data_IF_878480724030
#
_entry.id   IF_878480724030
#
_cell.length_a   1.000
_cell.length_b   1.000
_cell.length_c   1.000
_cell.angle_alpha   90.00
_cell.angle_beta   90.00
_cell.angle_gamma   90.00
#
_symmetry.space_group_name_H-M   'P 1'
#
loop_
_entity.id
_entity.type
_entity.pdbx_description
1 polymer ?
#
# COMPACT_ATOMS: atom_id res chain seq x y z
N UNK A 1 -83.47 67.88 -7.73
CA UNK A 1 -83.13 68.47 -6.38
C UNK A 1 -83.23 67.70 -5.37
N UNK A 2 -82.30 67.53 -4.61
CA UNK A 2 -81.99 66.33 -3.59
C UNK A 2 -82.36 64.82 -4.41
N UNK A 3 -81.84 64.29 -3.76
CA UNK A 3 -81.02 63.44 -2.79
C UNK A 3 -79.79 62.55 -3.43
N UNK A 4 -78.48 62.71 -2.59
CA UNK A 4 -77.90 61.30 -1.92
C UNK A 4 -78.52 60.11 -1.81
N UNK A 5 -77.72 58.80 -1.61
CA UNK A 5 -76.64 58.36 -1.27
C UNK A 5 -76.44 56.65 -1.56
N UNK A 6 -75.57 55.77 -1.51
CA UNK A 6 -74.42 55.87 -1.58
C UNK A 6 -73.82 54.46 -1.42
N UNK A 7 -72.60 53.92 -2.61
CA UNK A 7 -71.77 52.87 -2.35
C UNK A 7 -70.76 53.01 -3.66
N UNK A 8 -69.18 53.32 -3.06
CA UNK A 8 -68.13 52.72 -3.86
C UNK A 8 -67.41 51.70 -2.92
N UNK A 9 -67.12 50.63 -4.00
CA UNK A 9 -66.48 49.06 -3.84
C UNK A 9 -64.77 49.39 -3.75
N UNK A 10 -63.95 49.25 -2.56
CA UNK A 10 -63.01 49.63 -2.68
C UNK A 10 -61.94 48.11 -3.44
N UNK A 11 -61.44 48.21 -4.13
CA UNK A 11 -60.73 47.45 -4.56
C UNK A 11 -59.80 46.83 -3.79
N UNK A 12 -59.18 46.10 -3.59
CA UNK A 12 -57.70 45.41 -2.70
C UNK A 12 -56.90 45.08 -3.77
N UNK A 13 -55.93 46.29 -3.69
CA UNK A 13 -54.30 45.34 -4.50
C UNK A 13 -53.91 44.25 -3.79
N UNK A 14 -53.49 43.27 -4.96
CA UNK A 14 -52.99 42.04 -4.69
C UNK A 14 -51.10 43.08 -4.36
N UNK A 15 -50.21 42.85 -3.02
CA UNK A 15 -49.43 43.08 -3.05
C UNK A 15 -48.52 41.41 -3.31
N UNK A 16 -47.36 41.28 -4.56
CA UNK A 16 -46.87 40.63 -5.16
C UNK A 16 -45.53 40.25 -3.97
N UNK A 17 -45.02 39.42 -2.61
CA UNK A 17 -44.23 39.18 -2.15
C UNK A 17 -42.95 38.33 -3.06
N UNK A 18 -42.07 39.17 -3.19
CA UNK A 18 -40.56 38.77 -3.88
C UNK A 18 -40.13 37.40 -3.13
N UNK A 19 -40.32 36.50 -2.85
CA UNK A 19 -39.68 35.17 -2.12
C UNK A 19 -38.19 35.64 -2.82
N UNK A 20 -36.95 36.47 -1.96
CA UNK A 20 -35.79 35.47 -2.68
C UNK A 20 -35.29 34.92 -2.14
N UNK A 21 -34.91 33.72 -3.06
CA UNK A 21 -34.71 32.80 -2.55
C UNK A 21 -33.24 32.15 -2.18
N UNK A 22 -32.32 32.73 -1.42
CA UNK A 22 -31.14 32.89 -0.67
C UNK A 22 -30.62 31.38 -1.36
N UNK A 23 -29.47 30.63 -2.22
CA UNK A 23 -29.80 29.61 -2.63
C UNK A 23 -27.86 29.21 -1.84
N UNK A 24 -28.24 28.54 -0.49
CA UNK A 24 -26.99 28.79 -0.09
C UNK A 24 -26.45 27.56 -0.47
N UNK A 25 -25.54 27.63 -1.49
CA UNK A 25 -24.07 26.57 -2.43
C UNK A 25 -23.57 26.00 -0.64
N UNK A 26 -23.92 24.88 -0.09
CA UNK A 26 -22.85 24.54 0.91
C UNK A 26 -22.14 23.46 -0.11
N UNK A 27 -20.58 24.46 -0.03
CA UNK A 27 -19.38 23.90 -0.32
C UNK A 27 -19.59 22.53 0.57
N UNK A 28 -19.65 21.09 0.03
CA UNK A 28 -19.00 20.10 0.84
C UNK A 28 -17.66 20.07 0.75
N UNK A 29 -16.52 20.51 1.23
CA UNK A 29 -15.31 20.27 1.39
C UNK A 29 -15.43 19.38 1.45
N UNK A 30 -14.87 18.33 0.87
CA UNK A 30 -13.95 16.85 0.90
C UNK A 30 -12.81 17.35 1.37
N UNK A 31 -12.71 17.28 2.32
CA UNK A 31 -11.47 17.09 3.14
C UNK A 31 -11.32 15.91 2.68
N UNK A 32 -9.81 15.37 1.73
CA UNK A 32 -9.53 13.74 2.08
C UNK A 32 -9.36 13.42 3.51
N UNK A 33 -10.41 12.55 3.56
CA UNK A 33 -9.63 11.87 4.56
C UNK A 33 -8.83 10.94 3.80
N UNK A 34 -7.40 10.71 4.97
CA UNK A 34 -6.69 9.43 4.72
C UNK A 34 -7.15 8.41 4.86
N UNK A 35 -7.43 7.53 3.17
CA UNK A 35 -8.33 6.42 2.74
C UNK A 35 -6.52 5.35 3.86
N UNK A 36 -6.04 5.39 4.80
CA UNK A 36 -5.53 4.20 5.52
C UNK A 36 -6.24 2.90 4.46
N UNK A 37 -5.39 2.41 3.67
CA UNK A 37 -5.44 1.30 2.94
C UNK A 37 -5.59 -0.07 3.49
N UNK A 38 -6.72 0.02 3.61
CA UNK A 38 -7.65 -1.22 4.60
C UNK A 38 -6.88 -2.44 3.56
N UNK A 39 -5.95 -3.52 4.37
CA UNK A 39 -4.98 -4.04 3.56
C UNK A 39 -5.93 -5.29 3.43
N UNK A 40 -5.95 -6.09 2.10
CA UNK A 40 -6.87 -6.90 1.62
C UNK A 40 -6.38 -8.11 2.29
N UNK A 41 -7.59 -8.91 2.67
CA UNK A 41 -7.53 -10.01 3.16
C UNK A 41 -7.30 -11.51 1.60
N UNK A 42 -5.93 -12.11 1.42
CA UNK A 42 -6.35 -12.76 0.05
C UNK A 42 -6.84 -14.08 1.01
N UNK A 43 -8.24 -14.67 0.74
CA UNK A 43 -7.84 -15.85 1.34
C UNK A 43 -7.71 -17.17 0.33
N UNK A 44 -7.05 -17.19 -1.00
CA UNK A 44 -6.36 -18.26 -1.95
C UNK A 44 -4.95 -18.16 -1.62
N UNK A 45 -4.89 -16.93 -0.67
CA UNK A 45 -3.04 -17.00 -0.21
C UNK A 45 -3.20 -16.63 1.18
N UNK A 46 -2.72 -17.09 1.97
CA UNK A 46 -2.36 -16.74 3.46
C UNK A 46 -0.91 -16.62 4.00
N UNK A 47 -0.44 -17.62 3.39
CA UNK A 47 1.33 -17.85 3.59
C UNK A 47 2.11 -17.91 2.33
N UNK A 48 3.11 -17.97 2.58
CA UNK A 48 3.80 -19.00 1.38
C UNK A 48 4.75 -20.39 2.31
N UNK A 49 4.84 -21.34 1.46
CA UNK A 49 5.11 -23.02 1.59
C UNK A 49 6.39 -22.23 2.14
N UNK A 50 7.91 -21.80 2.10
CA UNK A 50 9.10 -21.04 1.92
C UNK A 50 8.59 -20.91 3.85
N UNK A 51 7.52 -19.94 3.77
CA UNK A 51 7.14 -19.12 5.17
C UNK A 51 6.52 -20.05 6.06
N UNK A 52 6.14 -21.20 6.22
CA UNK A 52 5.86 -21.74 6.81
C UNK A 52 6.90 -23.24 7.50
N UNK A 53 7.92 -23.36 6.73
CA UNK A 53 9.03 -24.54 6.63
C UNK A 53 9.97 -23.46 7.42
N UNK A 54 10.32 -22.13 7.42
CA UNK A 54 11.41 -21.48 7.79
C UNK A 54 11.22 -21.19 9.21
N UNK A 55 11.43 -22.80 9.87
CA UNK A 55 11.70 -22.93 11.27
C UNK A 55 12.97 -21.94 12.47
N UNK A 56 14.13 -21.52 11.18
CA UNK A 56 14.70 -20.80 11.96
C UNK A 56 14.50 -19.66 12.01
N UNK A 57 13.32 -18.86 11.54
CA UNK A 57 13.30 -17.57 11.42
C UNK A 57 13.11 -16.96 12.61
N UNK A 58 13.12 -17.30 13.85
CA UNK A 58 13.70 -16.76 14.86
C UNK A 58 13.49 -17.64 16.34
N UNK A 59 15.04 -17.07 16.46
CA UNK A 59 16.11 -17.87 17.47
C UNK A 59 15.30 -18.07 18.77
N UNK A 60 15.65 -19.37 20.13
CA UNK A 60 14.84 -19.18 21.38
C UNK A 60 15.05 -17.47 22.32
N UNK A 61 15.78 -16.88 22.08
CA UNK A 61 16.04 -16.08 22.41
C UNK A 61 15.06 -14.67 21.96
N UNK A 62 14.82 -14.67 20.58
CA UNK A 62 14.01 -13.94 20.05
C UNK A 62 12.41 -13.99 20.68
N UNK A 63 12.33 -15.71 20.58
CA UNK A 63 10.62 -15.85 21.08
C UNK A 63 10.58 -16.02 22.20
N UNK A 64 11.91 -15.68 23.19
CA UNK A 64 11.80 -15.50 24.53
C UNK A 64 11.20 -13.97 24.53
N UNK A 65 11.95 -13.42 23.85
CA UNK A 65 11.95 -11.26 23.68
C UNK A 65 10.57 -11.04 23.95
N UNK A 66 10.01 -11.56 22.11
CA UNK A 66 9.05 -11.08 21.67
C UNK A 66 7.41 -11.68 22.66
N UNK A 67 7.90 -13.13 23.72
CA UNK A 67 6.81 -12.81 24.69
C UNK A 67 7.08 -12.41 25.42
N UNK A 68 7.99 -11.41 25.80
CA UNK A 68 8.05 -9.81 27.60
C UNK A 68 7.89 -8.89 26.28
N UNK A 69 8.01 -8.71 25.05
CA UNK A 69 7.66 -7.52 24.49
C UNK A 69 5.92 -7.48 24.34
N UNK A 70 5.28 -8.72 24.02
CA UNK A 70 3.81 -8.32 23.78
C UNK A 70 3.13 -8.62 25.40
N UNK A 71 3.87 -9.02 26.27
CA UNK A 71 3.75 -8.76 27.66
C UNK A 71 3.01 -9.76 28.26
N UNK A 72 3.08 -11.17 27.42
CA UNK A 72 2.57 -12.64 27.52
C UNK A 72 3.12 -12.75 29.18
N UNK A 73 2.12 -14.04 29.98
CA UNK A 73 2.49 -14.54 30.88
C UNK A 73 3.45 -15.90 30.58
N UNK A 74 3.05 -16.03 29.09
CA UNK A 74 3.92 -17.35 28.76
C UNK A 74 5.79 -16.91 29.22
N UNK A 75 6.39 -15.78 28.95
CA UNK A 75 7.40 -15.44 28.63
C UNK A 75 8.53 -15.28 30.23
N UNK A 76 7.66 -15.78 31.55
CA UNK A 76 7.81 -16.31 32.74
C UNK A 76 7.31 -17.52 33.12
N UNK A 77 6.52 -18.34 32.33
CA UNK A 77 5.70 -19.91 33.19
C UNK A 77 7.64 -20.67 32.47
N UNK A 78 7.34 -21.58 33.77
CA UNK A 78 8.00 -23.18 33.23
C UNK A 78 6.69 -24.16 33.30
N UNK A 79 6.80 -24.91 32.32
CA UNK A 79 5.63 -25.76 31.70
C UNK A 79 6.09 -27.09 31.50
N UNK A 80 5.12 -28.03 31.66
CA UNK A 80 5.72 -29.37 30.86
C UNK A 80 5.73 -29.21 29.57
N UNK A 81 6.93 -29.78 28.86
CA UNK A 81 6.97 -30.37 27.11
C UNK A 81 6.28 -31.42 27.00
N UNK A 82 6.43 -32.03 25.68
CA UNK A 82 5.67 -33.37 25.36
C UNK A 82 6.18 -34.40 25.92
N UNK A 83 7.63 -34.76 27.09
CA UNK A 83 7.98 -35.28 27.56
C UNK A 83 7.45 -35.39 29.14
N UNK A 84 7.08 -34.64 29.56
CA UNK A 84 6.45 -34.13 30.84
C UNK A 84 8.08 -33.29 31.72
N UNK A 85 9.24 -32.89 30.47
CA UNK A 85 9.87 -32.20 31.45
C UNK A 85 9.83 -30.81 31.79
N UNK A 86 9.53 -30.29 32.60
CA UNK A 86 9.36 -28.79 33.05
C UNK A 86 10.36 -27.74 32.74
N UNK A 87 10.23 -27.17 31.59
CA UNK A 87 11.43 -26.32 30.98
C UNK A 87 10.02 -25.22 30.52
N UNK A 88 11.10 -23.96 30.25
CA UNK A 88 10.54 -22.58 29.94
C UNK A 88 9.47 -22.44 28.89
N UNK A 89 8.32 -21.92 28.33
CA UNK A 89 7.21 -22.15 27.63
C UNK A 89 7.82 -21.54 26.10
N UNK A 90 8.98 -20.49 25.98
CA UNK A 90 9.83 -19.96 24.75
C UNK A 90 10.92 -21.13 24.10
N UNK A 91 11.07 -22.41 25.00
CA UNK A 91 11.80 -23.04 24.91
C UNK A 91 11.13 -24.44 24.28
N UNK A 92 9.80 -24.61 24.87
CA UNK A 92 8.95 -25.51 23.96
C UNK A 92 8.61 -25.25 22.83
N UNK A 93 8.14 -23.68 22.65
CA UNK A 93 7.78 -23.17 21.18
C UNK A 93 8.79 -23.37 20.86
N UNK A 94 10.45 -23.05 20.73
CA UNK A 94 11.20 -23.24 19.64
C UNK A 94 11.51 -24.85 19.59
N UNK A 95 11.49 -25.68 20.41
CA UNK A 95 11.46 -27.22 19.97
C UNK A 95 10.99 -27.62 19.10
N UNK A 96 9.60 -27.38 19.57
CA UNK A 96 8.48 -27.83 18.56
C UNK A 96 8.54 -27.41 17.08
N UNK A 97 9.05 -26.13 17.09
CA UNK A 97 9.14 -25.55 15.74
C UNK A 97 10.52 -26.00 14.91
N UNK A 98 11.80 -26.43 15.36
CA UNK A 98 12.36 -27.37 15.15
C UNK A 98 12.60 -28.75 14.75
N UNK A 99 12.23 -29.60 15.86
CA UNK A 99 11.67 -31.25 15.69
C UNK A 99 10.22 -30.97 14.68
N UNK A 100 9.78 -30.10 14.68
CA UNK A 100 8.78 -30.42 13.31
C UNK A 100 9.16 -29.58 11.88
N UNK A 101 10.15 -29.12 11.41
CA UNK A 101 10.66 -27.89 10.83
C UNK A 101 9.23 -26.88 10.16
N UNK A 102 8.77 -26.44 11.32
CA UNK A 102 7.52 -25.79 10.89
C UNK A 102 8.02 -23.91 11.87
N UNK A 103 7.82 -22.99 11.13
CA UNK A 103 8.08 -21.75 11.54
C UNK A 103 7.65 -21.06 12.72
N UNK A 104 8.43 -21.06 13.74
CA UNK A 104 8.23 -20.20 15.42
C UNK A 104 6.89 -19.33 15.08
N UNK A 105 7.03 -18.35 13.93
CA UNK A 105 6.17 -16.93 13.64
C UNK A 105 4.93 -17.77 13.31
N UNK A 106 4.60 -19.08 12.87
CA UNK A 106 3.46 -19.37 12.68
C UNK A 106 2.79 -20.42 13.96
N UNK A 107 3.69 -20.81 15.00
CA UNK A 107 3.19 -21.33 16.02
C UNK A 107 2.74 -20.04 16.87
N UNK A 108 3.59 -18.95 17.00
CA UNK A 108 3.11 -17.64 17.85
C UNK A 108 2.20 -17.21 17.49
N UNK A 109 1.60 -16.98 15.81
CA UNK A 109 0.49 -16.40 15.33
C UNK A 109 -0.63 -17.70 15.88
N UNK A 110 -0.81 -18.50 15.87
CA UNK A 110 -1.31 -20.12 16.03
C UNK A 110 -1.53 -19.50 17.37
N UNK A 111 -0.94 -19.20 18.96
CA UNK A 111 -0.71 -19.28 20.07
C UNK A 111 -2.01 -18.24 20.04
N UNK A 112 -1.81 -16.95 19.60
CA UNK A 112 -2.88 -15.81 19.46
C UNK A 112 -3.94 -15.82 19.30
N UNK A 113 -4.03 -16.80 18.18
CA UNK A 113 -5.22 -16.86 17.27
C UNK A 113 -6.21 -17.85 18.58
N UNK A 114 -5.80 -18.86 18.79
CA UNK A 114 -6.81 -20.17 19.16
C UNK A 114 -6.71 -19.68 20.83
N UNK A 115 -6.09 -19.15 21.71
CA UNK A 115 -6.13 -18.63 23.32
C UNK A 115 -5.64 -17.31 23.49
N UNK A 116 -5.12 -16.59 22.70
CA UNK A 116 -4.90 -15.17 22.89
C UNK A 116 -3.38 -15.07 23.64
N UNK A 117 -3.13 -16.39 24.02
CA UNK A 117 -1.48 -16.17 24.78
C UNK A 117 -0.42 -15.46 24.66
N UNK A 118 -0.14 -14.39 23.48
CA UNK A 118 0.97 -14.17 23.18
C UNK A 118 0.55 -12.68 23.72
N UNK A 119 -0.69 -12.24 23.99
CA UNK A 119 -1.06 -10.88 24.57
C UNK A 119 -1.53 -11.26 26.21
N UNK A 120 -1.55 -12.33 26.56
CA UNK A 120 -1.92 -12.29 27.65
C UNK A 120 -1.24 -12.67 28.96
N UNK A 121 -1.36 -11.16 29.60
CA UNK A 121 -0.31 -11.69 30.68
C UNK A 121 -0.87 -12.39 32.19
N UNK A 122 -1.82 -13.33 32.34
CA UNK A 122 -2.24 -13.72 33.21
C UNK A 122 -3.10 -15.23 32.65
N UNK A 123 -2.38 -16.12 31.86
CA UNK A 123 -3.21 -16.75 31.26
C UNK A 123 -3.64 -18.14 32.26
N UNK A 124 -5.21 -18.31 31.61
CA UNK A 124 -5.75 -19.43 32.92
C UNK A 124 -5.52 -20.48 32.29
N UNK A 125 -5.14 -21.67 33.30
CA UNK A 125 -4.90 -23.15 32.74
C UNK A 125 -5.57 -23.54 31.84
N UNK A 126 -7.04 -23.16 31.75
CA UNK A 126 -7.93 -23.54 30.39
C UNK A 126 -7.23 -22.83 29.22
N UNK A 127 -6.76 -22.14 29.05
CA UNK A 127 -6.15 -21.43 27.47
C UNK A 127 -4.42 -22.14 27.86
N UNK A 128 -3.87 -22.65 28.90
CA UNK A 128 -2.33 -23.64 28.74
C UNK A 128 -2.72 -24.72 28.21
N UNK A 129 -4.04 -25.00 28.68
CA UNK A 129 -4.00 -26.93 28.14
C UNK A 129 -4.87 -26.87 26.64
N UNK A 130 -5.39 -25.77 26.64
CA UNK A 130 -5.77 -25.66 24.93
C UNK A 130 -5.00 -24.60 24.05
N UNK A 131 -3.77 -24.69 24.35
CA UNK A 131 -3.17 -23.45 23.48
C UNK A 131 -3.20 -23.40 22.17
N UNK A 132 -3.43 -24.58 21.47
CA UNK A 132 -3.19 -24.40 20.15
C UNK A 132 -4.63 -24.56 19.54
N UNK A 133 -5.61 -25.22 20.30
CA UNK A 133 -6.70 -25.95 19.62
C UNK A 133 -6.76 -27.25 19.06
N UNK A 134 -5.20 -27.73 19.81
CA UNK A 134 -4.76 -29.39 18.94
C UNK A 134 -5.63 -30.14 19.79
N UNK A 135 -6.16 -31.08 18.57
CA UNK A 135 -7.62 -31.49 18.80
C UNK A 135 -8.92 -31.69 19.85
N UNK A 136 -8.69 -30.51 19.98
CA UNK A 136 -10.20 -29.95 20.69
C UNK A 136 -11.00 -29.10 19.43
N UNK A 137 -12.10 -29.64 18.90
CA UNK A 137 -13.17 -29.85 18.20
C UNK A 137 -14.11 -29.05 18.69
N UNK A 138 -14.19 -28.13 17.27
CA UNK A 138 -15.76 -27.18 17.71
C UNK A 138 -16.97 -27.33 18.57
N UNK A 139 -17.79 -28.94 18.40
CA UNK A 139 -18.66 -29.00 18.41
C UNK A 139 -18.66 -30.42 19.54
N UNK A 140 -17.33 -30.73 19.50
CA UNK A 140 -16.98 -31.95 20.64
C UNK A 140 -15.73 -31.48 22.17
N UNK A 141 -15.38 -32.87 22.34
CA UNK A 141 -14.73 -32.44 23.78
C UNK A 141 -13.35 -32.78 23.40
N UNK A 142 -12.07 -31.80 23.83
CA UNK A 142 -10.49 -32.55 23.45
C UNK A 142 -10.22 -33.30 24.05
N UNK A 143 -9.21 -33.68 23.39
CA UNK A 143 -8.69 -34.97 23.83
C UNK A 143 -8.09 -34.86 25.07
N UNK A 144 -8.52 -35.71 25.81
CA UNK A 144 -7.60 -35.74 27.39
C UNK A 144 -6.08 -35.68 27.52
N UNK A 145 -5.34 -36.39 26.43
CA UNK A 145 -4.24 -36.87 26.96
C UNK A 145 -2.99 -35.51 25.78
N UNK A 146 -3.65 -34.56 25.19
CA UNK A 146 -3.35 -33.53 25.00
C UNK A 146 -3.60 -32.36 25.62
N UNK A 147 -4.07 -32.27 26.68
CA UNK A 147 -4.70 -31.09 27.53
C UNK A 147 -3.28 -30.57 28.55
N UNK A 148 -2.17 -30.14 27.82
CA UNK A 148 -1.57 -28.94 28.72
C UNK A 148 -0.54 -28.60 27.33
N UNK A 149 0.43 -27.58 27.89
CA UNK A 149 0.82 -26.83 26.94
C UNK A 149 1.97 -27.09 25.70
N UNK A 150 2.58 -28.50 26.32
CA UNK A 150 4.03 -29.42 25.88
C UNK A 150 3.30 -29.93 24.72
N UNK A 151 2.23 -31.06 24.89
CA UNK A 151 1.42 -31.30 24.11
C UNK A 151 0.46 -30.65 22.82
N UNK A 152 0.36 -29.77 23.33
CA UNK A 152 -0.38 -28.48 22.64
C UNK A 152 0.40 -28.07 21.09
N UNK A 153 1.34 -27.77 21.65
CA UNK A 153 2.35 -26.79 20.81
C UNK A 153 3.18 -27.97 20.00
N UNK A 154 3.45 -29.00 20.48
CA UNK A 154 3.88 -30.20 19.57
C UNK A 154 3.01 -30.70 18.61
N UNK A 155 1.88 -30.89 19.67
CA UNK A 155 0.98 -31.78 18.44
C UNK A 155 0.33 -30.73 16.92
N UNK A 156 0.31 -29.56 17.57
CA UNK A 156 -0.05 -28.07 16.29
C UNK A 156 1.49 -28.18 15.31
N UNK A 157 2.51 -28.03 15.95
CA UNK A 157 3.41 -28.09 14.95
C UNK A 157 3.89 -29.42 13.94
N UNK A 158 3.72 -30.97 14.43
CA UNK A 158 3.52 -31.96 13.77
C UNK A 158 2.74 -31.74 12.69
N UNK A 159 1.19 -31.56 13.64
CA UNK A 159 0.03 -31.52 12.49
C UNK A 159 0.06 -30.10 11.30
N UNK A 160 1.07 -29.33 11.43
CA UNK A 160 1.33 -28.10 10.43
C UNK A 160 2.34 -29.30 9.20
N UNK A 161 3.20 -30.11 10.39
CA UNK A 161 4.41 -30.91 9.11
C UNK A 161 3.68 -31.76 8.42
N UNK A 162 2.54 -32.27 8.92
CA UNK A 162 1.93 -33.43 8.38
C UNK A 162 1.05 -33.48 7.06
N UNK A 163 0.97 -31.62 7.06
CA UNK A 163 0.05 -31.21 6.09
C UNK A 163 1.24 -30.44 4.75
N UNK A 164 2.40 -30.09 5.14
CA UNK A 164 3.28 -30.11 3.93
C UNK A 164 3.80 -31.51 3.62
N UNK A 165 4.23 -32.43 4.49
CA UNK A 165 4.45 -33.54 3.75
C UNK A 165 3.82 -34.59 3.25
N UNK A 166 2.36 -34.47 3.42
CA UNK A 166 1.60 -35.32 3.10
C UNK A 166 0.26 -34.63 2.51
N UNK A 167 0.22 -33.39 1.47
CA UNK A 167 -0.66 -32.58 1.03
C UNK A 167 -2.07 -33.28 0.90
N UNK A 168 -1.59 -34.80 -0.16
CA UNK A 168 -2.69 -35.13 -0.54
C UNK A 168 -3.67 -36.24 0.07
N UNK A 169 -3.23 -36.28 1.55
CA UNK A 169 -3.88 -37.07 2.57
C UNK A 169 -5.26 -36.03 3.30
N UNK A 170 -5.30 -34.70 3.05
CA UNK A 170 -6.20 -33.82 3.81
C UNK A 170 -7.36 -33.56 2.68
N UNK A 171 -8.03 -32.74 3.39
CA UNK A 171 -9.74 -32.09 2.89
C UNK A 171 -9.37 -31.05 2.02
N UNK A 172 -8.29 -30.34 2.24
CA UNK A 172 -8.17 -28.86 1.70
C UNK A 172 -6.45 -29.21 0.87
N UNK A 173 -6.72 -28.36 0.02
CA UNK A 173 -5.08 -28.60 -0.65
C UNK A 173 -4.80 -27.56 -2.15
N UNK A 174 -3.46 -27.56 -2.48
CA UNK A 174 -3.67 -26.24 -3.61
C UNK A 174 -3.98 -27.02 -4.97
N UNK A 175 -4.00 -25.58 -5.02
CA UNK A 175 -5.12 -25.74 -6.33
C UNK A 175 -6.75 -26.17 -6.41
N UNK A 176 -6.87 -26.68 -6.11
CA UNK A 176 -8.26 -27.44 -5.57
C UNK A 176 -8.97 -26.06 -5.23
N UNK A 177 -10.53 -26.19 -5.71
CA UNK A 177 -11.46 -24.69 -5.15
C UNK A 177 -12.51 -25.39 -3.76
N UNK A 178 -12.69 -25.06 -3.30
CA UNK A 178 -13.61 -25.75 -2.47
C UNK A 178 -14.79 -24.45 -1.68
N UNK A 179 -15.95 -24.75 -1.28
CA UNK A 179 -17.39 -23.45 -0.49
C UNK A 179 -16.49 -24.11 1.14
N UNK A 180 -15.83 -22.46 1.11
CA UNK A 180 -16.22 -22.61 2.90
C UNK A 180 -16.48 -21.07 3.16
N UNK A 181 -17.37 -20.95 4.18
CA UNK A 181 -18.40 -20.21 4.91
C UNK A 181 -19.15 -19.32 3.77
N UNK A 182 -19.19 -19.87 2.76
CA UNK A 182 -20.22 -19.29 1.36
C UNK A 182 -19.04 -18.79 0.24
N UNK A 183 -17.44 -18.63 0.75
CA UNK A 183 -16.87 -18.23 -0.44
C UNK A 183 -15.80 -19.18 -1.08
N UNK A 184 -15.78 -19.09 -2.46
CA UNK A 184 -15.00 -19.98 -3.55
C UNK A 184 -13.85 -19.98 -2.96
N UNK A 185 -12.94 -20.44 -2.26
CA UNK A 185 -11.50 -20.67 -2.10
C UNK A 185 -10.82 -22.03 -2.65
N UNK A 186 -9.84 -21.02 -3.19
CA UNK A 186 -9.32 -21.80 -3.89
C UNK A 186 -7.21 -21.46 -3.12
N UNK A 187 -7.21 -22.84 -2.28
CA UNK A 187 -5.46 -22.44 -2.00
C UNK A 187 -4.47 -22.41 -3.19
N UNK A 188 -4.13 -21.82 -2.99
CA UNK A 188 -2.83 -21.12 -4.17
C UNK A 188 -1.08 -22.05 -4.11
N UNK A 189 -1.48 -22.46 -2.39
CA UNK A 189 0.08 -23.43 -2.16
C UNK A 189 -0.27 -24.39 -0.93
N UNK A 190 0.51 -24.79 -0.48
CA UNK A 190 0.31 -25.92 0.62
C UNK A 190 0.19 -25.52 1.89
N UNK A 191 0.74 -24.35 2.48
CA UNK A 191 0.69 -23.67 3.74
C UNK A 191 -0.72 -22.90 3.68
N UNK A 192 -0.87 -22.44 2.54
CA UNK A 192 -2.66 -22.40 2.68
C UNK A 192 -3.72 -23.06 3.02
N UNK A 193 -3.50 -24.24 2.42
CA UNK A 193 -4.14 -24.98 2.40
C UNK A 193 -3.99 -25.96 3.49
N UNK A 194 -2.93 -26.30 4.52
CA UNK A 194 -2.68 -26.68 5.71
C UNK A 194 -3.29 -25.72 7.04
N UNK A 195 -3.62 -24.51 6.75
CA UNK A 195 -4.18 -23.24 7.58
C UNK A 195 -5.66 -24.01 7.71
N UNK A 196 -6.55 -24.13 6.43
CA UNK A 196 -7.64 -24.38 6.30
C UNK A 196 -7.75 -25.79 6.80
N UNK A 197 -6.91 -26.77 6.54
CA UNK A 197 -7.28 -27.98 7.26
C UNK A 197 -6.87 -27.98 8.89
N UNK A 198 -6.39 -26.79 9.42
CA UNK A 198 -6.34 -26.67 10.79
C UNK A 198 -7.39 -25.65 11.23
N UNK A 199 -7.71 -24.78 10.31
CA UNK A 199 -8.96 -23.93 10.89
C UNK A 199 -9.68 -24.04 9.65
N UNK A 200 -10.90 -24.64 9.57
CA UNK A 200 -11.63 -25.11 8.13
C UNK A 200 -12.80 -23.85 8.11
N UNK A 201 -12.31 -22.44 8.45
CA UNK A 201 -13.01 -21.23 8.76
C UNK A 201 -12.39 -19.98 7.96
N UNK A 202 -13.47 -19.30 6.85
CA UNK A 202 -12.87 -18.15 6.08
C UNK A 202 -11.93 -17.08 7.30
N UNK A 203 -13.07 -16.74 8.36
CA UNK A 203 -13.08 -15.95 9.32
C UNK A 203 -11.66 -16.13 10.28
N UNK A 204 -11.14 -17.59 10.35
CA UNK A 204 -10.25 -18.08 11.48
C UNK A 204 -8.64 -18.14 10.39
N UNK A 205 -8.82 -17.92 9.08
CA UNK A 205 -7.82 -17.69 8.51
C UNK A 205 -7.85 -16.18 8.16
N UNK A 206 -8.82 -15.12 8.10
CA UNK A 206 -8.81 -13.87 8.24
C UNK A 206 -7.95 -13.47 9.22
N UNK A 207 -8.05 -13.86 10.90
CA UNK A 207 -7.90 -13.51 11.99
C UNK A 207 -6.12 -13.89 12.08
N UNK A 208 -5.26 -15.82 11.38
CA UNK A 208 -4.11 -16.02 11.53
C UNK A 208 -3.76 -15.02 10.63
N UNK A 209 -3.95 -13.98 9.56
CA UNK A 209 -3.35 -13.16 8.81
C UNK A 209 -2.98 -12.07 9.19
N UNK A 210 -4.29 -11.24 10.31
CA UNK A 210 -4.40 -10.38 10.47
C UNK A 210 -3.43 -10.29 11.75
N UNK A 211 -2.91 -11.44 12.29
CA UNK A 211 -1.54 -11.85 12.98
C UNK A 211 -0.70 -11.44 12.94
N UNK A 212 -0.35 -12.14 11.98
CA UNK A 212 1.12 -12.42 10.98
C UNK A 212 1.28 -10.50 10.36
N UNK A 213 0.32 -10.16 10.00
CA UNK A 213 0.47 -8.85 9.45
C UNK A 213 0.76 -7.66 10.86
N UNK A 214 0.38 -7.69 11.94
CA UNK A 214 0.38 -7.11 13.54
C UNK A 214 1.86 -7.41 13.62
N UNK A 215 2.39 -8.65 13.82
CA UNK A 215 3.49 -9.01 14.20
C UNK A 215 4.38 -8.82 13.27
N UNK A 216 4.78 -9.34 12.26
CA UNK A 216 5.44 -9.98 11.16
C UNK A 216 5.52 -9.07 10.15
N UNK A 217 3.87 -8.66 9.96
CA UNK A 217 4.11 -7.69 7.87
C UNK A 217 4.86 -6.65 8.22
N UNK A 218 5.35 -5.90 6.94
CA UNK A 218 6.01 -4.70 6.36
C UNK A 218 5.16 -3.69 5.46
N UNK A 219 4.53 -3.05 5.98
CA UNK A 219 3.71 -1.74 5.24
C UNK A 219 4.59 -0.92 4.35
N UNK A 220 4.45 -1.50 3.12
CA UNK A 220 5.22 -0.66 2.13
C UNK A 220 4.36 0.56 2.00
N UNK A 221 5.42 1.69 1.95
CA UNK A 221 4.63 3.14 1.71
C UNK A 221 4.08 3.52 0.31
N UNK A 222 3.45 4.68 -0.08
CA UNK A 222 3.26 4.93 -1.17
C UNK A 222 4.39 5.31 -2.61
N UNK A 223 4.44 4.91 -3.70
CA UNK A 223 5.80 5.05 -4.74
C UNK A 223 6.25 3.88 -4.53
N UNK A 224 6.39 3.21 -3.28
CA UNK A 224 6.91 1.67 -3.14
C UNK A 224 7.30 0.79 -4.33
N UNK A 225 8.31 0.60 -5.02
CA UNK A 225 8.60 0.32 -6.36
C UNK A 225 9.30 -1.24 -5.75
N UNK A 226 8.52 -2.25 -5.61
CA UNK A 226 8.39 -3.75 -5.32
C UNK A 226 8.79 -4.91 -6.22
N UNK A 227 9.90 -5.85 -5.78
CA UNK A 227 9.66 -7.21 -6.32
C UNK A 227 9.75 -8.36 -5.11
N UNK A 228 9.89 -9.25 -5.63
CA UNK A 228 9.56 -10.58 -4.75
C UNK A 228 10.55 -11.37 -5.18
N UNK A 229 11.63 -11.79 -4.55
CA UNK A 229 13.08 -12.73 -5.04
C UNK A 229 12.99 -13.19 -6.28
N UNK A 230 12.48 -14.20 -6.28
CA UNK A 230 12.24 -15.29 -7.43
C UNK A 230 11.63 -14.87 -8.60
N UNK A 231 10.89 -14.02 -8.06
CA UNK A 231 9.37 -12.49 -9.69
C UNK A 231 10.01 -12.32 -10.41
N UNK A 232 10.10 -12.52 -11.70
CA UNK A 232 10.23 -11.21 -13.00
C UNK A 232 9.59 -9.77 -12.74
N UNK A 233 8.33 -10.20 -12.00
CA UNK A 233 7.50 -8.63 -11.64
C UNK A 233 7.93 -7.84 -11.01
N UNK A 234 8.37 -6.22 -11.58
CA UNK A 234 8.21 -5.25 -10.73
C UNK A 234 7.10 -4.57 -10.67
N UNK A 235 6.79 -4.13 -9.31
CA UNK A 235 5.10 -3.93 -8.85
C UNK A 235 5.26 -2.49 -8.33
N UNK A 236 4.38 -1.32 -8.56
CA UNK A 236 4.52 -0.28 -7.84
C UNK A 236 3.22 -0.05 -6.86
N UNK A 237 3.39 0.01 -5.50
CA UNK A 237 2.60 0.34 -4.43
C UNK A 237 1.90 1.34 -4.44
N UNK A 238 0.91 1.67 -4.70
CA UNK A 238 0.37 2.60 -5.36
C UNK A 238 -1.61 2.72 -4.97
N UNK A 239 -1.87 3.97 -4.47
CA UNK A 239 -3.35 3.91 -4.08
C UNK A 239 -4.19 2.41 -3.17
N UNK A 240 -2.91 2.30 -2.34
CA UNK A 240 -3.70 1.40 -1.69
C UNK A 240 -3.23 -0.33 -2.66
N UNK A 241 -3.08 0.16 -4.03
CA UNK A 241 -2.76 -1.39 -4.57
C UNK A 241 -1.31 -1.88 -5.36
N UNK A 242 -1.28 -2.97 -5.50
CA UNK A 242 0.14 -3.09 -6.30
C UNK A 242 -0.51 -3.25 -7.83
N UNK A 243 0.14 -2.19 -8.39
CA UNK A 243 0.68 -2.44 -10.10
C UNK A 243 1.19 -2.86 -10.80
N UNK A 244 1.13 -3.96 -11.46
CA UNK A 244 2.67 -4.29 -12.87
C UNK A 244 3.13 -3.56 -13.27
N UNK A 245 4.28 -3.01 -12.96
CA UNK A 245 5.02 -3.22 -14.36
C UNK A 245 4.81 -3.38 -15.51
N UNK A 246 4.26 -3.11 -16.64
CA UNK A 246 4.46 -4.65 -17.85
C UNK A 246 5.94 -4.97 -18.38
N UNK A 247 6.57 -3.86 -18.82
CA UNK A 247 7.50 -4.08 -19.54
C UNK A 247 9.14 -3.07 -18.43
N UNK A 248 10.11 -2.95 -18.77
CA UNK A 248 11.21 -2.76 -18.25
C UNK A 248 11.80 -1.52 -19.38
N UNK A 249 11.53 -1.02 -20.43
CA UNK A 249 10.84 0.42 -21.03
C UNK A 249 9.91 0.94 -20.50
N UNK A 250 9.08 0.87 -19.84
CA UNK A 250 7.58 1.40 -18.68
C UNK A 250 8.44 1.79 -17.32
N UNK A 251 9.29 1.01 -16.77
CA UNK A 251 10.06 0.64 -15.88
C UNK A 251 10.90 2.17 -16.23
N UNK A 252 11.89 1.88 -16.81
CA UNK A 252 13.01 3.38 -17.11
C UNK A 252 12.55 4.08 -17.87
N UNK A 253 11.08 4.67 -18.06
CA UNK A 253 10.40 6.18 -18.31
C UNK A 253 10.00 6.25 -16.99
N UNK A 254 9.38 5.80 -16.40
CA UNK A 254 8.79 6.62 -15.23
C UNK A 254 10.12 6.47 -14.25
N UNK A 255 10.98 5.55 -14.00
CA UNK A 255 11.20 5.48 -12.32
C UNK A 255 12.76 4.81 -12.74
N UNK A 256 13.57 5.19 -11.67
CA UNK A 256 14.82 4.68 -11.36
C UNK A 256 14.99 2.84 -10.57
N UNK A 257 15.09 2.15 -11.61
CA UNK A 257 15.14 0.70 -11.10
C UNK A 257 16.55 0.55 -9.92
N UNK A 258 17.03 0.89 -9.52
CA UNK A 258 17.77 0.97 -8.34
C UNK A 258 17.09 1.14 -7.10
N UNK A 259 15.94 1.74 -6.87
CA UNK A 259 14.56 2.13 -5.51
C UNK A 259 14.00 0.98 -5.55
N UNK A 260 14.35 -0.27 -6.59
CA UNK A 260 13.71 -1.34 -6.64
C UNK A 260 13.87 -2.12 -4.93
N UNK A 261 12.70 -2.35 -4.31
CA UNK A 261 13.45 -3.36 -2.50
C UNK A 261 12.65 -4.83 -3.29
N UNK A 262 13.56 -5.15 -2.63
CA UNK A 262 12.99 -7.10 -2.43
C UNK A 262 12.11 -7.19 -1.45
N UNK A 263 10.95 -7.95 -1.34
CA UNK A 263 9.79 -7.84 -0.30
C UNK A 263 9.63 -9.35 -0.58
N UNK A 264 8.59 -9.58 0.77
CA UNK A 264 8.04 -10.97 0.79
C UNK A 264 7.35 -11.51 -0.12
N UNK A 265 6.50 -12.41 -0.50
CA UNK A 265 5.69 -12.99 -1.62
C UNK A 265 4.39 -12.14 -0.20
N UNK A 266 4.34 -12.24 0.85
CA UNK A 266 3.28 -12.29 1.59
C UNK A 266 3.04 -10.71 2.21
N UNK A 267 3.90 -10.05 2.23
CA UNK A 267 4.09 -8.21 2.12
C UNK A 267 3.33 -8.11 0.42
N UNK A 268 3.41 -8.76 -0.55
CA UNK A 268 2.95 -8.33 -1.75
C UNK A 268 1.73 -8.76 -1.62
N UNK A 269 1.35 -9.71 -1.67
CA UNK A 269 -0.23 -10.54 -1.63
C UNK A 269 -1.67 -9.41 -0.38
N UNK A 270 -1.14 -8.82 0.17
CA UNK A 270 -1.97 -7.75 0.61
C UNK A 270 -2.40 -6.76 0.40
N UNK A 271 -2.08 -6.03 -0.39
CA UNK A 271 -1.84 -5.33 -1.82
C UNK A 271 -3.16 -5.92 -2.79
N UNK A 272 -4.31 -4.94 -3.41
CA UNK A 272 -4.98 -5.61 -4.19
C UNK A 272 -4.73 -5.18 -5.51
N UNK A 273 -5.02 -6.18 -6.42
CA UNK A 273 -4.18 -6.01 -7.58
C UNK A 273 -5.04 -5.30 -8.47
N UNK A 274 -3.87 -3.49 -9.02
CA UNK A 274 -4.38 -2.69 -9.47
C UNK A 274 -4.40 -2.48 -10.78
N UNK A 275 -4.91 -1.57 -11.78
CA UNK A 275 -4.99 -1.26 -13.10
C UNK A 275 -3.19 -1.51 -13.34
N UNK A 276 -2.62 -2.42 -14.62
CA UNK A 276 -1.01 -2.73 -14.72
C UNK A 276 -0.83 -1.24 -15.74
N UNK A 277 0.55 -0.92 -14.94
CA UNK A 277 1.04 0.05 -15.85
C UNK A 277 1.66 -0.21 -17.24
N UNK A 278 0.80 -0.10 -18.09
CA UNK A 278 1.11 -0.90 -19.54
C UNK A 278 2.29 0.11 -20.32
N UNK A 279 2.14 1.58 -20.11
CA UNK A 279 2.77 2.42 -21.50
C UNK A 279 4.27 3.58 -20.45
N UNK A 280 4.79 3.72 -21.55
CA UNK A 280 6.20 4.47 -21.29
C UNK A 280 5.40 6.00 -20.70
N UNK A 281 6.02 6.58 -19.92
CA UNK A 281 5.69 8.25 -20.14
C UNK A 281 5.86 9.01 -21.42
N UNK A 282 4.88 9.63 -21.65
CA UNK A 282 5.24 10.59 -22.78
C UNK A 282 4.87 9.27 -24.23
N UNK A 283 3.83 8.04 -24.09
CA UNK A 283 3.47 7.52 -25.23
C UNK A 283 1.94 8.44 -25.53
N UNK A 284 1.68 8.29 -26.91
CA UNK A 284 0.62 8.74 -27.76
C UNK A 284 0.00 7.65 -27.98
N UNK A 285 -1.57 7.36 -27.35
CA UNK A 285 -1.84 6.25 -27.65
C UNK A 285 -3.23 6.74 -28.38
N UNK A 286 -3.62 5.85 -29.69
CA UNK A 286 -4.73 6.26 -30.59
C UNK A 286 -5.89 5.11 -30.05
N UNK A 287 -6.90 6.15 -30.12
CA UNK A 287 -8.21 4.52 -29.80
C UNK A 287 -9.13 4.83 -31.27
N UNK A 288 -9.89 4.05 -31.66
CA UNK A 288 -10.52 3.63 -32.78
C UNK A 288 -11.76 4.26 -33.94
N UNK A 289 -12.07 5.68 -32.18
CA UNK A 289 -12.85 6.44 -32.95
C UNK A 289 -12.21 7.66 -33.48
N UNK A 290 -10.60 7.63 -33.43
CA UNK A 290 -9.94 8.48 -33.67
C UNK A 290 -9.14 9.66 -33.05
N UNK A 291 -9.59 9.22 -31.47
CA UNK A 291 -9.00 10.28 -30.67
C UNK A 291 -7.53 10.16 -30.31
N UNK A 292 -6.40 11.08 -29.67
CA UNK A 292 -5.47 10.46 -29.10
C UNK A 292 -4.91 11.65 -28.10
N UNK A 293 -4.54 10.29 -27.45
CA UNK A 293 -4.00 10.83 -25.68
C UNK A 293 -2.59 11.28 -25.52
N UNK A 294 -1.91 11.92 -24.98
CA UNK A 294 -0.80 11.96 -24.24
C UNK A 294 -0.74 11.01 -22.96
N UNK A 295 0.02 10.14 -22.50
CA UNK A 295 0.65 9.99 -21.62
C UNK A 295 1.61 10.49 -20.74
N UNK A 296 1.01 11.19 -19.38
CA UNK A 296 1.78 12.26 -18.36
C UNK A 296 1.79 11.39 -17.21
N UNK A 297 3.26 10.67 -16.59
CA UNK A 297 3.16 9.97 -15.70
C UNK A 297 1.62 8.65 -15.79
N UNK A 298 0.73 8.82 -14.55
CA UNK A 298 -0.70 8.28 -14.56
C UNK A 298 -2.05 9.07 -14.88
N UNK A 299 -1.73 10.39 -15.94
CA UNK A 299 -2.33 11.08 -16.27
C UNK A 299 -2.65 10.25 -18.11
N UNK A 300 -4.01 10.40 -18.74
CA UNK A 300 -3.78 10.10 -19.82
C UNK A 300 -4.84 12.05 -20.13
N UNK A 301 -3.91 12.61 -21.33
CA UNK A 301 -4.23 14.13 -21.99
C UNK A 301 -4.97 13.98 -23.04
N UNK A 302 -6.02 14.18 -22.91
CA UNK A 302 -6.90 14.48 -24.46
C UNK A 302 -6.39 15.67 -25.61
N UNK A 303 -5.45 15.44 -26.80
CA UNK A 303 -4.89 16.28 -27.85
C UNK A 303 -6.21 16.44 -28.98
N UNK A 304 -6.76 17.62 -28.65
CA UNK A 304 -8.32 18.33 -28.40
C UNK A 304 -8.47 18.55 -30.35
N UNK A 305 -7.31 18.06 -31.08
CA UNK A 305 -7.17 17.83 -32.47
C UNK A 305 -6.10 17.47 -33.41
N UNK A 306 -6.15 17.13 -34.81
CA UNK A 306 -4.71 16.50 -35.53
C UNK A 306 -4.19 18.13 -35.43
N UNK A 307 -4.83 19.01 -36.05
CA UNK A 307 -3.82 20.52 -35.82
C UNK A 307 -2.75 20.83 -34.64
N UNK A 308 -3.58 20.17 -33.26
CA UNK A 308 -2.68 20.31 -32.25
C UNK A 308 -1.86 19.42 -32.19
N UNK A 309 -1.99 18.51 -32.62
CA UNK A 309 -0.90 17.36 -33.09
C UNK A 309 0.20 17.59 -33.87
N UNK A 310 0.13 18.45 -34.91
CA UNK A 310 0.96 18.74 -35.60
C UNK A 310 1.47 19.95 -35.16
N UNK A 311 1.25 21.20 -34.30
CA UNK A 311 1.58 22.31 -33.99
C UNK A 311 2.57 22.12 -32.41
N UNK A 312 2.26 21.07 -32.09
CA UNK A 312 3.73 19.97 -30.64
C UNK A 312 4.36 19.83 -31.17
N UNK A 313 4.40 19.12 -32.72
CA UNK A 313 5.33 18.37 -33.60
C UNK A 313 5.65 16.75 -33.25
N UNK A 314 4.45 16.06 -32.62
CA UNK A 314 4.45 14.93 -32.35
C UNK A 314 4.72 14.17 -33.74
N UNK A 315 5.11 13.04 -34.26
CA UNK A 315 4.62 12.56 -35.07
C UNK A 315 3.72 11.02 -35.58
N UNK A 316 2.89 11.00 -35.98
CA UNK A 316 1.89 10.17 -36.32
C UNK A 316 1.90 8.89 -36.54
N UNK A 317 3.76 8.06 -36.73
CA UNK A 317 4.42 7.45 -36.58
C UNK A 317 4.45 6.55 -35.16
N UNK A 318 4.47 7.65 -34.07
CA UNK A 318 4.55 7.48 -32.32
C UNK A 318 3.32 7.16 -31.81
N UNK A 319 2.08 6.93 -32.25
CA UNK A 319 0.81 6.52 -31.98
C UNK A 319 0.57 5.17 -32.30
N UNK A 320 0.41 4.75 -30.79
CA UNK A 320 0.10 3.49 -30.56
C UNK A 320 -0.94 2.91 -30.71
N UNK A 321 -1.59 2.20 -31.08
CA UNK A 321 -3.43 1.56 -31.19
C UNK A 321 -3.96 1.10 -30.26
N UNK A 322 -4.19 1.47 -29.07
CA UNK A 322 -5.46 0.99 -28.06
C UNK A 322 -6.67 0.84 -28.27
N UNK A 323 -7.38 0.33 -26.69
CA UNK A 323 -8.62 -0.14 -26.10
C UNK A 323 -8.79 1.18 -25.70
N UNK A 324 -10.53 1.22 -25.19
CA UNK A 324 -10.21 2.15 -23.86
C UNK A 324 -10.42 1.23 -22.52
N UNK A 325 -10.26 0.02 -22.66
CA UNK A 325 -9.38 -1.31 -21.69
C UNK A 325 -8.57 -1.33 -21.27
N UNK A 326 -7.20 -0.57 -22.22
CA UNK A 326 -6.18 -0.32 -21.81
C UNK A 326 -5.69 1.09 -21.58
N UNK A 327 -7.12 2.01 -21.46
CA UNK A 327 -6.66 3.44 -20.60
C UNK A 327 -7.25 3.66 -18.88
N UNK A 328 -7.87 2.00 -18.75
CA UNK A 328 -7.93 1.65 -17.09
C UNK A 328 -7.11 1.87 -16.15
N UNK A 329 -7.39 3.23 -15.33
CA UNK A 329 -6.50 2.57 -14.00
C UNK A 329 -5.95 4.28 -14.59
N UNK A 330 -5.72 5.10 -15.87
CA UNK A 330 -4.93 6.50 -16.04
C UNK A 330 -5.97 7.24 -15.22
N UNK A 331 -5.80 8.58 -14.97
CA UNK A 331 -6.91 9.68 -15.01
C UNK A 331 -6.42 10.86 -16.13
N UNK A 332 -7.99 11.16 -16.02
CA UNK A 332 -8.18 12.28 -17.14
C UNK A 332 -7.42 13.51 -16.98
N UNK A 333 -6.32 13.58 -17.25
CA UNK A 333 -5.66 14.99 -17.53
C UNK A 333 -6.07 16.29 -18.12
N UNK A 334 -5.59 17.26 -18.13
CA UNK A 334 -6.13 18.86 -18.81
C UNK A 334 -6.25 18.41 -20.01
N UNK A 335 -7.09 18.37 -20.83
CA UNK A 335 -7.39 18.61 -22.24
C UNK A 335 -5.80 19.36 -22.79
N UNK A 336 -5.05 19.08 -23.98
CA UNK A 336 -3.79 19.67 -24.91
C UNK A 336 -4.53 20.43 -25.84
N UNK A 337 -4.31 21.59 -25.97
CA UNK A 337 -4.94 22.72 -26.84
C UNK A 337 -3.86 23.39 -27.24
N UNK A 338 -4.42 24.13 -28.43
CA UNK A 338 -3.54 25.23 -29.30
C UNK A 338 -3.30 25.99 -28.23
N UNK A 339 -3.72 26.47 -27.33
CA UNK A 339 -3.47 27.59 -26.37
C UNK A 339 -2.50 26.69 -25.34
N UNK A 340 -2.79 25.63 -25.02
CA UNK A 340 -1.51 24.62 -24.14
C UNK A 340 0.06 25.07 -23.97
N UNK A 341 0.29 26.03 -23.11
CA UNK A 341 1.80 26.49 -22.91
C UNK A 341 2.39 25.38 -22.34
N UNK A 342 3.56 24.65 -22.46
CA UNK A 342 4.32 23.53 -22.37
C UNK A 342 3.71 22.19 -22.11
N UNK A 343 2.71 21.47 -22.86
CA UNK A 343 1.79 20.22 -22.37
C UNK A 343 2.77 19.06 -22.19
N UNK A 344 4.17 19.43 -21.93
CA UNK A 344 4.89 18.45 -21.30
C UNK A 344 5.74 18.99 -20.41
N UNK A 345 5.62 19.78 -20.00
CA UNK A 345 6.24 20.64 -18.67
C UNK A 345 7.43 21.17 -18.96
N UNK A 346 8.42 21.92 -19.32
CA UNK A 346 9.28 22.82 -19.06
C UNK A 346 10.39 23.38 -18.18
N UNK A 347 11.11 23.15 -17.81
CA UNK A 347 12.36 23.71 -16.93
C UNK A 347 12.83 25.08 -17.39
N UNK A 348 12.27 26.08 -16.46
CA UNK A 348 12.73 27.42 -16.41
C UNK A 348 13.46 28.28 -15.74
N UNK A 349 14.70 28.52 -15.83
CA UNK A 349 15.43 29.66 -14.92
C UNK A 349 15.55 30.74 -15.14
N UNK A 350 15.47 31.42 -13.98
CA UNK A 350 15.67 33.11 -14.18
C UNK A 350 17.01 33.56 -14.23
N UNK A 351 17.27 33.98 -15.20
CA UNK A 351 18.76 34.37 -15.77
C UNK A 351 19.50 35.51 -14.34
N UNK A 352 18.18 36.36 -14.10
CA UNK A 352 18.65 37.08 -12.94
C UNK A 352 18.67 36.53 -11.32
N UNK A 353 18.23 35.54 -10.90
CA UNK A 353 17.70 35.09 -9.53
C UNK A 353 18.56 33.92 -9.51
N UNK A 354 18.71 33.17 -10.49
CA UNK A 354 19.17 31.60 -11.15
C UNK A 354 17.88 30.69 -10.37
N UNK A 355 16.71 31.39 -10.28
CA UNK A 355 15.48 30.82 -9.63
C UNK A 355 15.15 29.51 -10.59
N UNK A 356 14.56 28.49 -10.07
CA UNK A 356 14.14 27.29 -11.14
C UNK A 356 12.61 27.14 -10.84
N UNK A 357 12.35 27.05 -12.32
CA UNK A 357 11.11 26.67 -11.97
C UNK A 357 10.11 25.68 -13.06
N UNK A 358 9.41 24.81 -12.76
CA UNK A 358 8.66 23.43 -13.39
C UNK A 358 7.94 24.68 -14.46
N UNK A 359 7.59 24.72 -15.86
CA UNK A 359 5.95 25.35 -16.19
C UNK A 359 5.31 24.46 -17.09
N UNK A 360 4.15 24.27 -16.67
CA UNK A 360 3.17 23.61 -17.42
C UNK A 360 2.02 24.11 -17.48
N UNK A 361 1.08 24.20 -18.50
CA UNK A 361 -0.10 25.09 -19.16
C UNK A 361 -0.26 26.02 -18.46
N UNK A 362 0.84 26.80 -18.34
CA UNK A 362 0.52 28.42 -18.25
C UNK A 362 0.78 28.73 -16.38
N UNK A 363 1.59 27.53 -15.53
CA UNK A 363 1.40 27.44 -14.25
C UNK A 363 2.80 27.44 -13.98
N UNK A 364 3.41 28.40 -13.66
CA UNK A 364 5.01 28.02 -12.91
C UNK A 364 4.94 27.94 -11.12
N UNK A 365 5.41 26.50 -10.71
CA UNK A 365 5.91 25.87 -9.99
C UNK A 365 7.16 26.14 -9.44
N UNK A 366 7.44 26.43 -8.47
CA UNK A 366 9.02 27.04 -8.16
C UNK A 366 9.43 25.56 -7.35
N UNK A 367 11.13 25.41 -7.41
CA UNK A 367 11.63 24.53 -7.62
C UNK A 367 12.59 25.01 -6.45
N UNK A 368 12.91 24.36 -4.75
CA UNK A 368 13.07 24.87 -3.84
C UNK A 368 14.49 24.12 -3.37
N UNK A 369 15.10 23.47 -4.27
CA UNK A 369 16.49 22.39 -4.49
C UNK A 369 16.70 22.04 -6.03
N UNK A 370 17.93 21.73 -6.15
CA UNK A 370 18.58 20.90 -7.18
C UNK A 370 18.08 20.00 -7.64
N UNK A 371 18.09 18.88 -6.43
CA UNK A 371 17.85 17.89 -5.69
C UNK A 371 16.13 17.31 -6.68
N UNK A 372 15.44 18.14 -6.21
CA UNK A 372 13.85 18.34 -6.53
C UNK A 372 14.39 18.41 -8.20
N UNK A 373 14.79 19.02 -8.98
CA UNK A 373 14.74 18.80 -10.53
C UNK A 373 15.72 17.80 -10.63
N UNK A 374 16.05 17.17 -10.43
CA UNK A 374 17.50 16.19 -11.05
C UNK A 374 16.16 14.76 -10.48
N UNK A 375 15.61 14.86 -9.15
CA UNK A 375 14.95 13.47 -9.16
C UNK A 375 13.47 13.21 -9.95
N UNK A 376 12.85 14.44 -10.37
CA UNK A 376 11.79 14.30 -10.82
C UNK A 376 11.93 14.45 -11.96
N UNK A 377 12.81 15.09 -12.75
CA UNK A 377 13.18 15.43 -14.22
C UNK A 377 14.47 15.46 -14.81
N UNK A 378 15.28 14.20 -14.43
CA UNK A 378 16.69 13.97 -15.09
C UNK A 378 16.89 13.88 -16.31
N UNK A 379 16.02 13.98 -17.01
CA UNK A 379 16.40 14.22 -19.01
C UNK A 379 15.88 15.65 -19.25
N UNK A 380 15.09 16.57 -18.55
CA UNK A 380 14.69 17.60 -18.83
C UNK A 380 15.66 18.61 -19.45
N UNK A 381 15.88 19.91 -20.11
CA UNK A 381 16.65 20.85 -20.41
C UNK A 381 16.14 22.32 -19.62
N UNK A 382 17.13 22.58 -18.43
CA UNK A 382 17.00 23.81 -18.55
C UNK A 382 17.42 25.30 -18.87
N UNK A 383 16.03 25.85 -19.66
CA UNK A 383 16.04 26.92 -20.74
C UNK A 383 16.79 28.45 -19.16
N UNK A 384 17.09 29.31 -19.54
CA UNK A 384 17.33 30.39 -19.03
C UNK A 384 16.84 31.36 -19.40
N UNK A 385 15.76 32.04 -19.24
CA UNK A 385 14.72 33.05 -19.61
C UNK A 385 14.60 34.45 -18.79
N UNK A 386 13.79 35.00 -18.73
CA UNK A 386 13.45 36.63 -18.24
C UNK A 386 12.79 36.57 -16.64
N UNK A 387 12.92 37.63 -16.17
CA UNK A 387 11.77 37.40 -14.68
C UNK A 387 10.28 38.03 -15.79
N UNK A 388 10.63 39.37 -16.92
CA UNK A 388 9.24 38.92 -17.36
C UNK A 388 8.53 38.11 -18.40
N UNK A 389 9.24 36.96 -18.51
CA UNK A 389 8.88 36.08 -19.58
C UNK A 389 8.02 35.19 -18.20
N UNK A 390 8.65 34.80 -17.04
CA UNK A 390 8.13 33.91 -15.90
C UNK A 390 6.87 34.55 -15.36
N UNK A 391 6.70 36.03 -15.29
CA UNK A 391 5.63 36.76 -14.61
C UNK A 391 4.58 36.71 -15.84
N UNK A 392 4.32 36.06 -17.11
CA UNK A 392 3.20 35.96 -17.97
C UNK A 392 2.62 34.72 -17.37
N UNK A 393 3.28 33.80 -16.22
CA UNK A 393 2.75 32.62 -15.79
C UNK A 393 2.03 32.57 -14.72
N UNK A 394 1.28 32.28 -13.98
CA UNK A 394 0.57 31.90 -12.75
C UNK A 394 1.65 30.83 -11.62
N UNK A 395 1.73 31.65 -10.81
CA UNK A 395 2.72 30.67 -9.30
C UNK A 395 1.76 29.95 -8.95
N UNK A 396 1.93 28.57 -9.13
CA UNK A 396 1.46 27.66 -8.42
C UNK A 396 2.05 27.14 -7.00
N UNK A 397 2.18 25.99 -6.43
CA UNK A 397 2.23 25.72 -5.04
C UNK A 397 4.01 25.00 -6.13
N UNK A 398 4.88 24.75 -4.78
CA UNK A 398 6.26 24.34 -5.10
C UNK A 398 6.14 22.90 -5.44
N UNK A 399 7.19 22.67 -6.58
CA UNK A 399 7.35 21.51 -6.69
C UNK A 399 7.55 20.04 -6.02
N UNK A 400 7.02 19.15 -5.71
CA UNK A 400 7.66 18.33 -4.40
C UNK A 400 8.66 16.97 -4.79
N UNK A 401 9.21 16.41 -4.10
CA UNK A 401 9.66 14.59 -4.61
C UNK A 401 8.93 14.34 -4.69
N UNK A 402 8.49 13.26 -5.28
CA UNK A 402 7.75 11.99 -5.51
C UNK A 402 7.56 11.44 -4.71
N UNK A 403 6.53 10.43 -4.51
CA UNK A 403 6.12 9.48 -3.46
C UNK A 403 7.40 8.46 -3.88
N UNK A 404 7.52 7.67 -2.87
CA UNK A 404 8.89 6.53 -2.86
C UNK A 404 9.89 7.11 -2.55
N UNK A 405 10.23 8.16 -2.72
CA UNK A 405 11.86 8.99 -2.52
C UNK A 405 12.02 8.93 -0.97
N UNK A 406 13.62 8.44 -0.99
CA UNK A 406 14.14 8.52 -0.04
C UNK A 406 15.11 10.12 0.36
N UNK A 407 14.57 10.88 1.45
CA UNK A 407 15.06 12.19 1.69
C UNK A 407 15.85 12.60 3.01
N UNK A 408 16.60 13.50 3.00
CA UNK A 408 17.57 13.95 4.21
C UNK A 408 17.86 15.35 4.03
N UNK A 409 17.79 16.06 5.27
CA UNK A 409 18.40 17.26 5.23
C UNK A 409 19.25 17.61 5.38
N UNK A 410 20.43 18.57 4.93
CA UNK A 410 21.98 18.99 4.67
C UNK A 410 22.22 19.42 6.30
N UNK A 411 21.13 19.89 7.08
CA UNK A 411 21.09 20.14 8.59
C UNK A 411 20.80 19.24 9.44
N UNK A 412 20.26 18.38 9.16
CA UNK A 412 19.88 16.89 10.19
C UNK A 412 20.61 15.40 9.80
N UNK A 413 20.50 14.66 10.88
CA UNK A 413 20.83 13.01 10.45
C UNK A 413 18.99 12.88 10.15
N UNK A 414 18.25 12.82 10.20
CA UNK A 414 17.07 12.64 10.16
C UNK A 414 17.27 11.93 8.53
N UNK A 415 16.26 10.64 8.17
CA UNK A 415 15.89 10.25 6.99
C UNK A 415 14.48 9.84 7.17
N UNK A 416 14.18 10.31 5.74
CA UNK A 416 12.44 10.21 5.53
C UNK A 416 12.22 9.67 4.50
N UNK A 417 10.88 8.91 4.34
CA UNK A 417 10.27 8.28 2.94
C UNK A 417 9.11 9.46 2.61
N UNK A 418 9.22 9.45 1.33
CA UNK A 418 8.04 10.41 1.25
C UNK A 418 6.91 9.69 0.40
N UNK A 419 5.64 9.88 0.91
CA UNK A 419 4.56 8.90 0.78
C UNK A 419 3.43 10.37 0.83
N UNK A 420 2.19 10.20 0.39
CA UNK A 420 0.88 10.66 -0.21
C UNK A 420 1.37 12.29 -0.40
N UNK A 421 2.63 12.16 -0.49
CA UNK A 421 3.31 13.80 -0.79
C UNK A 421 4.02 14.46 0.39
N UNK A 422 3.50 13.21 1.93
CA UNK A 422 4.16 13.80 2.80
C UNK A 422 5.49 13.44 3.22
N UNK A 423 5.86 13.85 4.02
CA UNK A 423 7.50 12.89 4.59
C UNK A 423 7.46 12.00 5.80
N UNK A 424 7.58 10.95 5.94
CA UNK A 424 7.37 10.04 7.19
C UNK A 424 9.13 9.80 7.68
N UNK A 425 9.05 9.95 8.98
CA UNK A 425 10.85 9.23 9.77
C UNK A 425 11.10 8.02 9.69
N UNK A 426 11.85 7.37 9.37
CA UNK A 426 12.63 6.30 9.69
C UNK A 426 13.34 6.15 10.50
N UNK A 427 12.77 5.96 11.79
CA UNK A 427 13.59 6.25 12.83
C UNK A 427 14.98 5.52 13.48
N UNK A 428 15.01 4.43 12.64
CA UNK A 428 16.23 3.38 12.67
C UNK A 428 17.17 2.26 11.26
N UNK A 429 18.13 2.67 11.71
CA UNK A 429 19.01 2.03 10.80
C UNK A 429 18.27 0.52 10.63
N UNK A 430 17.99 -0.26 11.88
CA UNK A 430 17.13 -1.72 12.10
C UNK A 430 15.90 -1.52 10.92
N UNK A 431 14.81 -0.57 11.35
CA UNK A 431 13.68 0.01 9.86
C UNK A 431 13.98 0.19 8.91
N UNK A 432 15.26 0.84 8.53
CA UNK A 432 16.06 1.01 7.13
C UNK A 432 15.85 -0.37 6.84
N UNK A 433 16.85 -1.03 7.28
CA UNK A 433 17.42 -2.49 6.38
C UNK A 433 16.12 -3.34 6.84
N UNK A 434 14.98 -3.08 7.60
CA UNK A 434 13.95 -3.94 7.76
C UNK A 434 12.84 -3.57 6.16
N UNK A 435 12.73 -2.47 5.73
CA UNK A 435 12.23 -2.32 4.63
C UNK A 435 12.66 -2.21 3.11
N UNK A 436 14.23 -3.16 3.33
CA UNK A 436 15.07 -3.31 2.43
C UNK A 436 15.53 -2.26 1.28
N UNK A 437 15.47 -0.68 2.62
CA UNK A 437 16.07 0.43 1.98
C UNK A 437 17.31 0.84 1.51
N UNK A 438 17.89 1.34 0.68
CA UNK A 438 19.42 1.64 0.22
C UNK A 438 20.54 3.03 0.24
N UNK A 439 21.01 3.20 1.27
CA UNK A 439 21.29 4.08 1.42
C UNK A 439 22.04 5.41 0.24
N UNK A 440 22.47 4.56 -1.00
CA UNK A 440 22.77 4.99 -2.45
C UNK A 440 21.45 6.17 -2.87
N UNK A 441 20.71 5.37 -2.25
CA UNK A 441 19.09 5.84 -2.62
C UNK A 441 18.58 7.14 -1.97
N UNK A 442 19.75 7.67 -0.99
CA UNK A 442 19.41 8.83 0.08
C UNK A 442 19.45 10.08 -0.78
N UNK A 443 18.47 11.01 -0.68
CA UNK A 443 18.37 12.29 -1.63
C UNK A 443 18.60 13.25 -0.78
N UNK A 444 19.95 13.71 -0.63
CA UNK A 444 20.60 14.69 0.51
C UNK A 444 20.33 16.49 0.05
N UNK A 445 19.46 17.18 0.13
CA UNK A 445 19.05 18.09 -0.42
C UNK A 445 18.75 19.53 1.14
N UNK A 446 17.82 20.73 0.81
CA UNK A 446 17.83 21.67 1.33
C UNK A 446 17.07 21.49 2.40
N UNK A 447 16.78 22.17 3.62
CA UNK A 447 15.94 22.32 4.74
C UNK A 447 14.73 22.46 4.30
N UNK A 448 14.48 23.30 3.32
CA UNK A 448 13.21 23.90 2.98
C UNK A 448 12.59 22.93 1.86
N UNK A 449 13.50 22.22 0.78
CA UNK A 449 12.54 21.24 0.23
C UNK A 449 12.25 19.85 0.94
N UNK A 450 12.94 19.54 2.32
CA UNK A 450 12.12 18.51 3.07
C UNK A 450 11.00 19.22 3.43
N UNK A 451 11.06 20.90 3.97
CA UNK A 451 9.85 21.37 4.72
C UNK A 451 8.54 21.61 3.87
N UNK A 452 8.85 21.58 2.19
CA UNK A 452 7.39 21.28 1.70
C UNK A 452 6.69 20.14 1.79
N UNK A 453 6.95 19.44 2.31
CA UNK A 453 6.45 17.75 2.85
C UNK A 453 6.12 18.05 4.41
N UNK A 454 4.88 18.04 4.33
CA UNK A 454 4.25 18.09 5.85
C UNK A 454 5.10 16.89 6.60
N UNK A 455 5.11 16.88 8.10
CA UNK A 455 5.70 15.48 9.19
C UNK A 455 3.90 14.50 9.37
N UNK A 456 4.45 13.35 8.59
CA UNK A 456 3.10 12.46 8.74
C UNK A 456 3.93 11.60 10.26
N UNK A 457 2.92 9.91 10.14
CA UNK A 457 3.30 8.96 11.08
C UNK A 457 4.29 8.12 10.27
N UNK A 458 5.66 7.61 11.60
CA UNK A 458 6.65 7.34 11.23
C UNK A 458 7.35 6.35 10.58
N UNK A 459 8.25 5.51 10.19
CA UNK A 459 7.88 3.60 9.66
C UNK A 459 9.09 3.01 10.93
N UNK A 460 8.52 2.51 11.35
CA UNK A 460 8.45 1.14 12.19
C UNK A 460 8.68 0.05 12.05
#
# INVERSE_FOLDING_TARGET
MKTQNHKNMKTKGKKTNIFVFLCFCVFVIFSPFPVLAEYYFNPHFVLTDEEMEDYDSLSLIQIQRFLEEKGSGLAKMYLADWQENVIKASTIIWQAAQESSINPKVLLATLQKEQSLVGEPNPTQRQIDRAMGYRCPDDGVCNPSTLHFGKQVDGAAWQFRQYMDNPLAWNFRADESYNIDGWIIRPVNTATAGLYNYTPHYSGNQRFWQIWQDYWGKNYPEGSLVKVADDPGVWLIQYGSRRLITAWAVLLSRFDPRKILTISRTDLEKYEIGPSIKFPNYSLLGLPDGKIYLVVDDEIRYITSPEVFRIIGFNPEEIELVTEVDLVGYEVGKDITAQSIYPTGALLQDKTSGGVYFVEDGIKQPIYSKEIMEANFPKRILTQVSPEELDQYQTGAPVKFKDGELIKSREGSEVYVISNGNRRWIKSEEAFAKYSYKWDNIIVTSQQAVNIHPLDEEVE
#
